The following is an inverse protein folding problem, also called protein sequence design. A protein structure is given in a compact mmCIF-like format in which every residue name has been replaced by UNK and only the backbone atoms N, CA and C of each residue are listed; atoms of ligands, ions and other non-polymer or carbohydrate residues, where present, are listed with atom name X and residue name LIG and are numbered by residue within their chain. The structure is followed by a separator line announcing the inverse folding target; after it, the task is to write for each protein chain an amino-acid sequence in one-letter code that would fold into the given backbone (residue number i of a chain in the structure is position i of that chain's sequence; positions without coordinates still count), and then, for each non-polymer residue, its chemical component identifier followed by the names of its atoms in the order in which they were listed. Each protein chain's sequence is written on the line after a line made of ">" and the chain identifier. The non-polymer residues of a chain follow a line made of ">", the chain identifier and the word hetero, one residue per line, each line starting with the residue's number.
data_IF_102164584315
#
_entry.id   IF_102164584315
#
_cell.length_a   1.000
_cell.length_b   1.000
_cell.length_c   1.000
_cell.angle_alpha   90.00
_cell.angle_beta   90.00
_cell.angle_gamma   90.00
#
_symmetry.space_group_name_H-M   'P 1'
#
loop_
_entity.id
_entity.type
_entity.pdbx_description
1 polymer ?
#
# COMPACT_ATOMS: atom_id res chain seq x y z
N UNK A 1 -17.11 -5.02 -6.77
CA UNK A 1 -16.02 -6.35 -6.59
C UNK A 1 -16.32 -7.56 -6.55
N UNK A 2 -16.58 -7.69 -5.88
CA UNK A 2 -16.98 -9.29 -5.39
C UNK A 2 -18.13 -9.84 -6.36
N UNK A 3 -19.17 -9.00 -7.51
CA UNK A 3 -20.04 -9.47 -8.42
C UNK A 3 -19.31 -9.49 -9.18
N UNK A 4 -18.35 -8.67 -9.75
CA UNK A 4 -17.24 -8.48 -11.23
C UNK A 4 -16.38 -9.58 -10.61
N UNK A 5 -15.17 -10.40 -10.30
CA UNK A 5 -14.80 -11.53 -9.99
C UNK A 5 -15.80 -12.66 -9.63
N UNK A 6 -17.21 -12.68 -9.39
CA UNK A 6 -17.70 -13.91 -9.38
C UNK A 6 -18.23 -14.11 -11.01
N UNK A 7 -18.60 -13.07 -11.94
CA UNK A 7 -18.56 -13.29 -13.29
C UNK A 7 -17.69 -13.59 -14.07
N UNK A 8 -16.48 -13.18 -13.55
CA UNK A 8 -15.46 -13.53 -14.54
C UNK A 8 -14.41 -14.91 -14.10
N UNK A 9 -15.02 -15.70 -13.39
CA UNK A 9 -14.61 -16.87 -12.45
C UNK A 9 -13.35 -16.51 -11.22
N UNK A 10 -13.65 -15.94 -10.91
CA UNK A 10 -12.54 -15.39 -9.58
C UNK A 10 -13.35 -15.68 -8.24
N UNK A 11 -14.13 -16.28 -8.30
CA UNK A 11 -15.07 -16.93 -7.25
C UNK A 11 -14.15 -17.84 -6.10
N UNK A 12 -13.12 -18.28 -6.76
CA UNK A 12 -11.93 -19.07 -5.85
C UNK A 12 -11.53 -18.32 -4.85
N UNK A 13 -11.22 -17.13 -4.94
CA UNK A 13 -10.08 -16.65 -4.39
C UNK A 13 -11.01 -16.01 -2.68
N UNK A 14 -12.07 -15.98 -3.25
CA UNK A 14 -13.39 -15.76 -1.79
C UNK A 14 -13.97 -17.03 -0.92
N UNK A 15 -14.60 -17.37 -2.14
CA UNK A 15 -15.20 -18.68 -1.80
C UNK A 15 -14.36 -20.25 -1.51
N UNK A 16 -13.06 -20.06 -2.03
CA UNK A 16 -12.62 -21.21 -1.81
C UNK A 16 -11.64 -21.70 -0.34
N UNK A 17 -12.38 -20.90 0.58
CA UNK A 17 -11.79 -21.11 1.77
C UNK A 17 -12.53 -22.05 2.63
N UNK A 18 -12.76 -23.26 3.74
CA UNK A 18 -13.74 -23.89 4.20
C UNK A 18 -15.26 -22.84 5.01
N UNK A 19 -14.21 -22.19 5.21
CA UNK A 19 -15.02 -20.90 6.56
C UNK A 19 -14.81 -19.54 5.54
N UNK A 20 -16.50 -18.96 5.07
CA UNK A 20 -16.23 -17.61 4.75
C UNK A 20 -16.31 -16.52 5.81
N UNK A 21 -15.27 -16.07 6.00
CA UNK A 21 -15.07 -14.39 6.64
C UNK A 21 -16.70 -13.65 6.58
N UNK A 22 -16.31 -12.84 7.52
CA UNK A 22 -17.31 -11.33 7.43
C UNK A 22 -17.00 -10.88 6.28
N UNK A 23 -15.49 -10.33 6.03
CA UNK A 23 -15.00 -9.58 5.38
C UNK A 23 -13.83 -10.67 4.40
N UNK A 24 -14.06 -11.44 3.17
CA UNK A 24 -13.01 -11.97 2.77
C UNK A 24 -12.15 -11.22 1.72
N UNK A 25 -12.62 -9.66 1.68
CA UNK A 25 -11.97 -9.30 -0.05
C UNK A 25 -10.74 -8.19 1.32
N UNK A 26 -11.46 -7.12 1.63
CA UNK A 26 -10.58 -6.12 3.01
C UNK A 26 -9.77 -5.63 1.87
N UNK A 27 -10.76 -4.88 0.88
CA UNK A 27 -10.40 -3.59 0.03
C UNK A 27 -9.83 -2.70 0.90
N UNK A 28 -7.98 -2.46 0.92
CA UNK A 28 -7.60 -1.42 2.01
C UNK A 28 -6.90 -0.28 0.58
N UNK A 29 -7.04 -0.39 -0.71
CA UNK A 29 -6.31 0.64 -1.40
C UNK A 29 -7.20 0.81 -2.78
N UNK A 30 -7.08 1.54 -3.32
CA UNK A 30 -6.84 2.30 -4.54
C UNK A 30 -6.40 3.11 -5.40
N UNK A 31 -5.58 2.52 -5.93
CA UNK A 31 -4.35 3.29 -7.20
C UNK A 31 -4.72 3.48 -8.28
N UNK A 32 -5.18 5.11 -8.64
CA UNK A 32 -6.14 5.35 -9.90
C UNK A 32 -4.30 5.66 -11.17
N UNK A 33 -5.14 4.85 -12.36
CA UNK A 33 -3.93 5.09 -13.20
C UNK A 33 -3.95 6.47 -13.89
N UNK A 34 -2.90 7.34 -13.92
CA UNK A 34 -3.12 8.21 -14.59
C UNK A 34 -2.40 8.76 -16.33
N UNK A 35 -1.74 7.36 -16.40
CA UNK A 35 -1.03 7.53 -18.05
C UNK A 35 -1.80 6.20 -18.49
N UNK A 36 -1.27 6.33 -19.76
CA UNK A 36 -1.65 4.81 -20.98
C UNK A 36 -0.07 4.35 -20.97
N UNK A 37 -0.33 3.08 -20.73
CA UNK A 37 1.13 2.25 -20.75
C UNK A 37 0.68 0.45 -21.59
N UNK A 38 1.89 -0.05 -21.77
CA UNK A 38 2.02 -1.48 -22.01
C UNK A 38 0.65 -2.15 -21.31
N UNK A 39 0.16 -2.10 -20.24
CA UNK A 39 -0.31 -2.71 -19.26
C UNK A 39 -1.46 -2.61 -18.90
N UNK A 40 -1.91 -1.31 -18.93
CA UNK A 40 -2.97 -0.51 -18.32
C UNK A 40 -3.28 0.85 -18.80
N UNK A 41 -4.22 1.41 -19.73
CA UNK A 41 -4.80 2.74 -19.47
C UNK A 41 -4.89 4.01 -18.72
N UNK A 42 -5.10 4.98 -18.57
CA UNK A 42 -5.84 6.16 -18.03
C UNK A 42 -7.15 5.59 -18.10
N UNK A 43 -7.42 6.05 -16.65
CA UNK A 43 -8.79 5.32 -15.87
C UNK A 43 -8.50 4.19 -15.32
N UNK A 44 -7.78 2.92 -15.93
CA UNK A 44 -7.68 1.98 -14.93
C UNK A 44 -7.47 2.45 -13.58
N UNK A 45 -7.63 1.27 -12.74
CA UNK A 45 -6.92 1.35 -11.46
C UNK A 45 -6.85 -0.13 -10.63
N UNK A 46 -5.44 -0.03 -9.68
CA UNK A 46 -5.20 -0.70 -9.04
C UNK A 46 -5.62 -1.07 -7.83
N UNK A 47 -6.13 -2.17 -7.21
CA UNK A 47 -6.55 -2.45 -6.06
C UNK A 47 -6.42 -3.57 -5.05
N UNK A 48 -5.89 -3.46 -3.92
CA UNK A 48 -5.49 -4.04 -3.04
C UNK A 48 -6.42 -4.72 -2.08
N UNK A 49 -6.39 -6.55 -2.04
CA UNK A 49 -7.30 -6.81 -1.24
C UNK A 49 -6.26 -7.47 -0.60
N UNK A 50 -6.54 -7.18 0.83
CA UNK A 50 -5.84 -7.66 1.74
C UNK A 50 -5.61 -9.38 2.26
N UNK A 51 -6.73 -9.68 2.57
CA UNK A 51 -7.17 -10.92 2.73
C UNK A 51 -6.61 -11.99 2.08
N UNK A 52 -7.18 -11.79 0.82
CA UNK A 52 -6.38 -13.04 -0.58
C UNK A 52 -4.96 -12.79 -0.70
N UNK A 53 -4.76 -11.74 -0.51
CA UNK A 53 -3.24 -11.12 -0.42
C UNK A 53 -2.96 -10.89 -1.96
N UNK A 54 -3.76 -10.40 -2.89
CA UNK A 54 -4.12 -10.33 -4.07
C UNK A 54 -4.29 -8.43 -4.49
N UNK A 55 -3.80 -8.30 -5.83
CA UNK A 55 -3.63 -7.06 -6.18
C UNK A 55 -4.38 -7.31 -7.53
N UNK A 56 -5.26 -6.71 -7.80
CA UNK A 56 -6.07 -6.34 -9.29
C UNK A 56 -5.71 -4.97 -9.99
N UNK A 57 -5.99 -5.12 -11.29
CA UNK A 57 -5.63 -4.49 -12.31
C UNK A 57 -7.35 -4.43 -12.93
N UNK A 58 -7.97 -3.04 -13.17
CA UNK A 58 -9.24 -3.22 -13.35
C UNK A 58 -9.86 -1.97 -14.29
N UNK A 59 -10.10 -2.03 -15.24
CA UNK A 59 -11.16 -1.13 -15.93
C UNK A 59 -12.76 -1.13 -15.64
N UNK A 60 -12.54 -0.12 -14.88
CA UNK A 60 -14.20 0.67 -14.33
C UNK A 60 -15.30 0.32 -15.43
N UNK A 61 -14.26 1.13 -16.59
CA UNK A 61 -15.66 1.41 -17.41
C UNK A 61 -15.79 0.74 -18.48
N UNK A 62 -15.22 -0.54 -18.25
CA UNK A 62 -16.17 -1.84 -19.03
C UNK A 62 -16.27 -2.82 -18.28
N UNK A 63 -16.61 -3.09 -16.93
CA UNK A 63 -16.39 -4.05 -15.88
C UNK A 63 -15.29 -5.02 -15.75
N UNK A 64 -14.37 -4.75 -16.31
CA UNK A 64 -13.38 -6.03 -16.84
C UNK A 64 -12.25 -6.10 -15.47
N UNK A 65 -11.99 -7.11 -14.97
CA UNK A 65 -10.51 -7.77 -14.55
C UNK A 65 -9.68 -7.73 -15.55
N UNK A 66 -8.31 -7.06 -15.72
CA UNK A 66 -7.30 -6.88 -17.00
C UNK A 66 -6.01 -8.43 -16.28
N UNK A 67 -6.12 -7.81 -14.98
CA UNK A 67 -4.97 -8.77 -14.15
C UNK A 67 -4.91 -8.93 -13.16
N UNK A 68 -4.77 -9.76 -12.58
CA UNK A 68 -4.62 -10.45 -10.68
C UNK A 68 -3.21 -10.84 -10.44
N UNK A 69 -2.76 -11.04 -9.38
CA UNK A 69 -1.96 -11.83 -8.60
C UNK A 69 -1.77 -11.93 -7.09
N UNK A 70 -1.85 -12.95 -6.92
CA UNK A 70 -1.96 -13.15 -5.42
C UNK A 70 -0.46 -13.28 -5.20
N UNK A 71 0.14 -12.96 -4.12
CA UNK A 71 1.34 -13.31 -3.72
C UNK A 71 2.38 -12.35 -4.42
N UNK A 72 3.76 -12.47 -4.35
CA UNK A 72 4.77 -12.97 -3.17
C UNK A 72 4.21 -12.20 -2.05
N UNK A 73 3.71 -10.96 -1.84
CA UNK A 73 3.29 -10.15 -1.13
C UNK A 73 1.99 -11.43 -0.11
N UNK A 74 2.17 -10.60 1.11
CA UNK A 74 1.28 -11.03 2.29
C UNK A 74 0.55 -10.33 2.83
N UNK A 75 -0.95 -10.09 3.20
CA UNK A 75 -1.95 -9.15 3.80
C UNK A 75 -1.12 -7.50 3.48
N UNK A 76 -1.05 -7.23 2.21
CA UNK A 76 -0.41 -5.50 1.60
C UNK A 76 -1.54 -4.62 1.99
N UNK A 77 -1.16 -4.04 1.97
CA UNK A 77 -1.84 -2.39 1.97
C UNK A 77 -1.97 -1.69 0.63
N UNK A 78 -0.95 -0.24 0.75
CA UNK A 78 -0.63 0.31 -0.14
C UNK A 78 -0.06 0.05 -1.43
N UNK A 79 -0.74 0.11 -2.44
CA UNK A 79 -0.16 0.04 -4.01
C UNK A 79 0.17 0.85 -5.14
N UNK A 80 1.58 1.82 -5.71
CA UNK A 80 1.41 2.53 -6.06
C UNK A 80 1.90 1.81 -7.28
N UNK A 81 1.76 2.75 -8.95
CA UNK A 81 2.19 2.83 -9.90
C UNK A 81 3.51 3.56 -10.12
N UNK A 82 4.77 2.47 -10.01
CA UNK A 82 5.84 2.91 -10.43
C UNK A 82 6.21 3.96 -11.92
N UNK A 83 6.12 3.48 -12.08
CA UNK A 83 5.99 3.93 -13.91
C UNK A 83 5.63 3.05 -14.98
N UNK A 84 5.74 2.92 -16.42
CA UNK A 84 5.15 2.71 -17.26
C UNK A 84 5.06 1.13 -17.24
N UNK A 85 6.11 0.18 -16.81
CA UNK A 85 5.72 -1.30 -16.58
C UNK A 85 5.82 -1.71 -14.91
N UNK A 86 6.47 -1.45 -14.23
CA UNK A 86 5.84 -1.64 -12.66
C UNK A 86 5.31 -1.08 -11.84
N UNK A 87 4.38 -1.98 -10.45
CA UNK A 87 4.14 -1.51 -9.45
C UNK A 87 4.65 -1.83 -8.12
N UNK A 88 4.89 -1.04 -7.16
CA UNK A 88 4.76 -1.14 -6.05
C UNK A 88 4.42 -1.38 -4.49
N UNK A 89 4.20 -2.41 -3.97
CA UNK A 89 3.07 -2.76 -3.12
C UNK A 89 3.83 -2.67 -1.88
N UNK A 90 3.31 -1.91 -0.71
CA UNK A 90 3.73 -2.33 0.46
C UNK A 90 3.11 -3.60 1.51
N UNK A 91 4.26 -4.76 1.38
CA UNK A 91 4.32 -5.87 1.92
C UNK A 91 4.27 -5.45 3.27
N UNK A 92 3.08 -5.96 4.24
CA UNK A 92 3.46 -6.19 5.38
C UNK A 92 4.06 -7.50 5.66
N UNK A 93 4.12 -8.66 5.23
CA UNK A 93 4.15 -9.66 5.08
C UNK A 93 3.71 -9.90 6.80
N UNK A 94 2.42 -10.26 6.51
CA UNK A 94 1.54 -10.54 8.36
C UNK A 94 0.78 -11.36 7.88
N UNK A 95 1.09 -12.58 8.71
CA UNK A 95 0.51 -13.95 8.89
C UNK A 95 -0.42 -14.20 10.00
N UNK A 96 -1.60 -15.02 9.81
CA UNK A 96 -2.57 -15.33 10.73
C UNK A 96 -2.90 -16.34 11.03
N UNK A 97 -2.02 -17.60 11.93
CA UNK A 97 -2.54 -18.90 12.13
C UNK A 97 -3.96 -19.07 12.84
N UNK A 98 -4.76 -17.92 13.55
CA UNK A 98 -5.68 -17.99 14.59
C UNK A 98 -4.95 -17.15 15.51
N UNK A 99 -4.30 -17.08 16.06
CA UNK A 99 -4.02 -16.28 17.68
C UNK A 99 -3.39 -15.15 17.48
N UNK A 100 -3.37 -14.18 16.28
CA UNK A 100 -3.33 -12.95 16.25
C UNK A 100 -2.68 -12.99 14.89
N UNK A 101 -2.30 -11.72 14.15
CA UNK A 101 -1.47 -11.03 13.15
C UNK A 101 0.03 -11.11 14.16
N UNK A 102 1.01 -11.33 12.97
CA UNK A 102 2.45 -11.29 12.95
C UNK A 102 3.12 -11.18 11.75
N UNK A 103 4.30 -10.36 12.09
CA UNK A 103 4.88 -9.73 10.72
C UNK A 103 6.08 -11.11 11.14
N UNK A 104 5.99 -11.88 9.45
CA UNK A 104 7.10 -12.84 9.33
C UNK A 104 8.78 -11.77 9.04
N UNK A 105 9.42 -11.25 10.11
CA UNK A 105 10.52 -11.25 9.33
C UNK A 105 10.41 -9.82 9.73
N UNK A 106 9.92 -9.07 8.66
CA UNK A 106 10.05 -7.52 8.24
C UNK A 106 8.85 -6.97 6.98
N UNK A 107 8.21 -6.11 7.38
CA UNK A 107 7.30 -5.66 6.28
C UNK A 107 8.40 -5.01 4.95
N UNK A 108 8.08 -4.58 3.89
CA UNK A 108 8.99 -4.52 2.69
C UNK A 108 7.96 -3.64 2.10
N UNK A 109 8.59 -3.42 0.79
CA UNK A 109 8.32 -2.72 -0.10
C UNK A 109 8.59 -3.00 -1.44
N UNK A 110 7.81 -4.16 -2.34
CA UNK A 110 7.81 -5.14 -3.02
C UNK A 110 7.57 -4.51 -4.70
N UNK A 111 8.50 -4.34 -5.43
CA UNK A 111 8.29 -3.89 -7.03
C UNK A 111 7.68 -5.23 -8.06
N UNK A 112 6.81 -5.28 -8.53
CA UNK A 112 6.22 -5.98 -9.53
C UNK A 112 6.55 -5.68 -11.04
N UNK A 113 7.22 -6.33 -11.86
CA UNK A 113 7.28 -5.80 -13.34
C UNK A 113 6.63 -6.73 -14.64
N UNK A 114 5.51 -6.04 -14.98
CA UNK A 114 5.11 -6.36 -15.82
C UNK A 114 6.31 -6.70 -17.28
N UNK A 115 6.94 -6.54 -17.38
CA UNK A 115 7.69 -6.86 -18.43
C UNK A 115 8.83 -8.08 -18.18
N UNK A 116 8.67 -8.07 -16.86
CA UNK A 116 9.48 -9.02 -16.80
C UNK A 116 9.19 -10.34 -15.92
N UNK A 117 7.88 -10.30 -15.75
CA UNK A 117 7.14 -11.13 -14.54
C UNK A 117 8.15 -11.59 -13.37
N UNK A 118 8.67 -10.50 -13.01
CA UNK A 118 9.36 -10.87 -11.53
C UNK A 118 9.20 -9.91 -10.43
N UNK A 119 9.59 -10.56 -9.30
CA UNK A 119 9.28 -9.44 -7.68
C UNK A 119 10.96 -9.54 -7.18
N UNK A 120 10.90 -7.64 -6.98
CA UNK A 120 11.71 -7.13 -6.09
C UNK A 120 11.60 -6.56 -5.24
N UNK A 121 12.82 -6.32 -4.14
CA UNK A 121 12.74 -5.68 -2.81
C UNK A 121 13.96 -4.87 -2.68
N UNK A 122 14.18 -3.32 -3.39
CA UNK A 122 15.13 -3.07 -3.58
C UNK A 122 15.27 -2.58 -1.70
N UNK A 123 14.67 -1.85 -1.25
CA UNK A 123 14.55 -1.30 -0.03
C UNK A 123 14.10 -1.94 1.14
N UNK A 124 15.12 -3.52 1.19
CA UNK A 124 15.11 -5.00 1.78
C UNK A 124 15.79 -4.56 3.01
N UNK A 125 17.50 -4.23 2.59
CA UNK A 125 18.07 -3.88 4.02
C UNK A 125 18.22 -2.85 4.50
N UNK A 126 17.78 -1.77 3.91
CA UNK A 126 17.06 -0.19 4.62
C UNK A 126 16.29 -0.45 5.49
N UNK A 127 15.38 -1.02 5.52
CA UNK A 127 14.07 -1.52 5.96
C UNK A 127 14.07 -2.33 7.28
N UNK A 128 15.20 -3.44 6.91
CA UNK A 128 15.93 -4.33 7.81
C UNK A 128 16.60 -3.97 8.61
N UNK A 129 17.52 -2.91 8.35
CA UNK A 129 18.17 -1.61 9.48
C UNK A 129 17.20 -0.78 10.02
N UNK A 130 15.90 -0.86 10.09
CA UNK A 130 15.24 0.23 10.74
C UNK A 130 14.17 -1.12 11.60
N UNK A 131 14.16 -1.95 11.59
CA UNK A 131 13.22 -3.58 12.53
C UNK A 131 12.15 -2.90 11.65
N UNK A 132 11.67 -2.93 10.30
CA UNK A 132 10.35 -2.05 9.90
C UNK A 132 9.59 -2.85 9.90
N UNK A 133 7.98 -2.89 10.33
CA UNK A 133 7.43 -4.03 10.63
C UNK A 133 5.89 -3.43 10.98
N UNK A 134 4.55 -3.90 10.06
CA UNK A 134 2.96 -3.40 10.05
C UNK A 134 2.86 -4.44 9.93
N UNK A 135 1.92 -5.29 10.94
CA UNK A 135 1.09 -6.50 10.77
C UNK A 135 -0.22 -5.72 9.83
N UNK A 136 -0.68 -4.71 10.25
CA UNK A 136 -1.50 -4.17 8.93
C UNK A 136 -1.39 -2.25 9.17
N UNK A 137 -2.04 -2.16 8.24
CA UNK A 137 -1.98 -0.58 7.27
C UNK A 137 -0.37 -0.29 6.71
N UNK A 138 0.32 0.94 6.93
CA UNK A 138 1.19 1.32 6.57
C UNK A 138 1.27 2.02 4.87
N UNK A 139 2.00 2.84 4.37
CA UNK A 139 2.26 3.06 3.30
C UNK A 139 3.41 3.65 2.88
N UNK A 140 3.47 4.01 1.80
CA UNK A 140 5.06 4.74 1.27
C UNK A 140 4.75 5.62 0.15
N UNK A 141 6.02 6.37 -0.18
CA UNK A 141 5.81 7.21 -1.37
C UNK A 141 7.38 7.14 -2.25
N UNK A 142 7.64 7.10 -3.49
CA UNK A 142 8.78 7.28 -3.88
C UNK A 142 8.40 9.05 -4.27
N UNK A 143 9.45 9.96 -3.49
CA UNK A 143 9.41 11.24 -4.11
C UNK A 143 10.17 11.15 -5.13
N UNK A 144 9.93 12.33 -5.98
CA UNK A 144 10.49 12.80 -7.34
C UNK A 144 11.91 13.00 -7.45
N UNK A 145 12.66 13.28 -6.19
CA UNK A 145 14.10 13.58 -5.78
C UNK A 145 14.58 12.22 -5.46
N UNK A 146 13.72 10.89 -5.70
CA UNK A 146 14.44 9.60 -5.67
C UNK A 146 14.84 9.38 -3.89
N UNK A 147 13.85 10.06 -2.91
CA UNK A 147 13.64 9.58 -1.39
C UNK A 147 12.89 8.55 -1.37
N UNK A 148 12.63 7.56 -0.80
CA UNK A 148 11.47 7.27 0.07
C UNK A 148 11.02 7.38 1.13
N UNK A 149 9.59 8.37 1.47
CA UNK A 149 8.94 7.95 2.47
C UNK A 149 8.21 7.11 2.80
N UNK A 150 8.26 6.61 3.87
CA UNK A 150 7.12 5.22 4.76
C UNK A 150 6.74 5.98 5.92
N UNK A 151 5.40 4.82 6.05
CA UNK A 151 5.02 5.26 7.44
C UNK A 151 4.69 3.87 8.04
N UNK A 152 5.15 3.89 8.99
CA UNK A 152 5.04 2.68 9.94
C UNK A 152 3.67 2.91 11.14
N UNK A 153 2.49 2.96 10.61
CA UNK A 153 1.50 2.84 11.12
C UNK A 153 1.26 2.46 12.54
N UNK A 154 1.40 0.88 12.59
CA UNK A 154 1.38 0.92 14.24
C UNK A 154 2.69 1.21 15.12
N UNK A 155 3.43 1.50 14.82
CA UNK A 155 4.80 1.80 15.96
C UNK A 155 4.32 3.55 16.26
N UNK A 156 3.93 4.64 15.27
CA UNK A 156 3.75 5.68 15.64
C UNK A 156 4.71 6.24 14.28
N UNK A 157 5.43 5.58 13.96
CA UNK A 157 6.82 6.10 12.74
C UNK A 157 6.63 6.54 11.87
N UNK A 158 7.32 7.68 11.24
CA UNK A 158 7.32 7.68 9.42
C UNK A 158 8.86 8.32 9.53
N UNK A 159 9.22 7.68 8.28
CA UNK A 159 10.86 7.69 8.06
C UNK A 159 10.86 8.56 6.73
N UNK A 160 12.32 8.99 6.04
CA UNK A 160 12.51 9.48 5.08
C UNK A 160 13.78 8.93 4.71
N UNK A 161 14.00 7.98 3.64
CA UNK A 161 15.42 7.45 3.69
C UNK A 161 16.17 8.62 2.06
N UNK A 162 17.17 8.83 2.12
CA UNK A 162 17.67 9.10 0.64
C UNK A 162 17.91 7.97 -0.23
N UNK A 163 18.25 8.97 -1.19
CA UNK A 163 18.65 7.60 -2.52
C UNK A 163 19.40 6.73 -2.15
N UNK A 164 20.38 6.95 -1.40
CA UNK A 164 21.66 6.07 -1.23
C UNK A 164 21.19 5.19 -0.24
N UNK A 165 19.74 5.19 0.64
CA UNK A 165 19.28 4.26 1.95
C UNK A 165 19.84 5.32 2.97
N UNK A 166 20.06 6.47 3.03
CA UNK A 166 20.29 6.87 4.37
C UNK A 166 19.07 7.22 4.73
N UNK A 167 18.99 6.97 6.57
CA UNK A 167 18.05 7.82 6.90
C UNK A 167 18.07 9.34 7.22
N UNK A 168 17.37 9.89 6.73
CA UNK A 168 17.16 11.57 6.43
C UNK A 168 16.53 11.94 7.59
N UNK A 169 15.11 11.45 7.63
CA UNK A 169 14.62 11.94 8.90
C UNK A 169 13.70 10.86 9.35
N UNK A 170 13.47 11.03 10.78
CA UNK A 170 12.61 10.37 11.50
C UNK A 170 11.63 11.12 12.20
N UNK A 171 10.64 10.74 12.49
CA UNK A 171 9.46 11.38 13.42
C UNK A 171 8.34 10.29 13.83
N UNK A 172 8.79 10.44 15.25
CA UNK A 172 7.73 9.83 15.97
C UNK A 172 6.30 10.16 16.52
N UNK A 173 5.09 10.01 16.56
CA UNK A 173 3.42 10.54 17.15
C UNK A 173 3.25 10.56 18.85
N UNK A 174 4.51 11.01 18.94
CA UNK A 174 5.07 11.23 20.48
C UNK A 174 3.71 12.36 21.13
N UNK A 175 2.78 11.73 22.24
CA UNK A 175 2.12 13.00 22.91
C UNK A 175 3.07 13.67 23.84
N UNK A 176 3.41 15.13 23.61
CA UNK A 176 4.54 15.98 24.72
C UNK A 176 4.14 15.53 26.52
N UNK A 177 2.45 15.23 26.77
CA UNK A 177 1.59 15.49 27.74
C UNK A 177 2.30 14.41 28.91
N UNK A 178 2.23 13.00 28.11
CA UNK A 178 2.23 11.71 28.72
C UNK A 178 3.19 10.55 28.37
N UNK A 179 4.14 11.20 26.75
CA UNK A 179 4.90 10.53 26.40
C UNK A 179 4.26 9.18 25.77
N UNK A 180 3.10 9.18 25.42
CA UNK A 180 2.55 7.80 24.52
C UNK A 180 2.91 7.88 23.15
N UNK A 181 3.20 6.99 22.60
CA UNK A 181 3.21 6.30 21.41
C UNK A 181 1.52 6.28 20.53
N UNK A 182 1.16 6.81 19.13
CA UNK A 182 -0.02 6.96 18.77
C UNK A 182 0.24 6.25 17.70
N UNK A 183 -0.68 5.36 16.96
CA UNK A 183 -0.96 5.15 15.49
C UNK A 183 -0.95 6.21 14.78
N UNK A 184 -0.65 6.13 13.73
CA UNK A 184 -0.36 7.20 12.73
C UNK A 184 -1.91 6.78 11.49
N UNK A 185 -2.43 7.72 11.40
CA UNK A 185 -3.68 7.27 10.39
C UNK A 185 -3.57 7.69 8.92
N UNK A 186 -2.23 7.23 8.61
CA UNK A 186 -1.79 6.59 6.76
C UNK A 186 -1.47 8.03 6.57
N UNK A 187 -0.11 8.90 7.13
CA UNK A 187 0.14 10.18 6.58
C UNK A 187 1.11 10.26 5.70
N UNK A 188 0.33 11.27 4.79
CA UNK A 188 1.65 11.32 3.49
C UNK A 188 1.93 12.25 3.11
N UNK A 189 3.53 12.10 2.76
CA UNK A 189 4.63 13.22 2.12
C UNK A 189 3.66 14.48 1.29
N UNK A 190 3.09 15.63 1.87
CA UNK A 190 3.12 16.78 0.75
C UNK A 190 4.08 17.58 1.02
N UNK A 191 4.73 18.84 -0.11
CA UNK A 191 5.30 19.27 -0.11
C UNK A 191 4.71 20.35 0.62
N UNK A 192 5.40 21.65 0.74
CA UNK A 192 5.09 22.99 1.83
C UNK A 192 4.19 23.45 1.20
N UNK A 193 4.20 23.68 -0.51
CA UNK A 193 3.08 24.50 -0.91
C UNK A 193 2.12 23.82 -1.40
N UNK A 194 1.69 22.11 -1.45
CA UNK A 194 0.70 21.24 -1.38
C UNK A 194 -0.04 21.74 -0.27
N UNK A 195 0.32 21.65 1.09
CA UNK A 195 -0.24 21.50 1.90
C UNK A 195 -0.27 22.79 2.28
N UNK A 196 0.03 23.79 2.07
CA UNK A 196 0.09 25.50 2.68
C UNK A 196 -1.67 25.99 1.32
N UNK A 197 -1.34 25.13 0.61
CA UNK A 197 -3.11 25.03 -0.43
C UNK A 197 -3.94 24.30 -0.09
N UNK A 198 -4.03 23.07 0.26
CA UNK A 198 -4.54 22.57 1.44
C UNK A 198 -5.24 23.04 2.56
N UNK A 199 -4.38 23.75 3.16
CA UNK A 199 -4.57 24.20 4.75
C UNK A 199 -5.60 25.52 4.13
N UNK A 200 -5.38 26.39 3.46
CA UNK A 200 -5.61 27.56 2.96
C UNK A 200 -7.43 27.01 2.34
N UNK A 201 -7.45 26.01 2.02
CA UNK A 201 -8.78 25.08 1.74
C UNK A 201 -10.16 25.34 2.77
N UNK A 202 -8.95 24.37 3.55
CA UNK A 202 -9.79 23.68 4.56
C UNK A 202 -10.15 24.49 5.35
N UNK A 203 -8.98 26.06 5.41
CA UNK A 203 -9.86 27.04 6.36
C UNK A 203 -10.86 28.03 5.86
N UNK A 204 -11.26 28.09 4.66
CA UNK A 204 -12.18 28.72 3.87
C UNK A 204 -13.40 27.87 3.52
N UNK A 205 -13.05 26.58 3.81
CA UNK A 205 -14.35 25.31 3.75
C UNK A 205 -15.30 25.78 4.86
N UNK A 206 -16.45 26.35 4.32
CA UNK A 206 -17.48 26.21 5.70
C UNK A 206 -18.66 24.35 5.43
N UNK A 207 -18.71 24.18 7.14
CA UNK A 207 -19.05 22.91 6.91
C UNK A 207 -20.82 23.74 6.67
N UNK A 208 -21.39 23.26 5.66
CA UNK A 208 -23.11 22.96 5.48
C UNK A 208 -23.68 22.14 5.64
#
# INVERSE_FOLDING_TARGET
>A
MTKMMLDQGLGFLILGAHKLYGDPLHLNDVQPVFEDGPYWKRGDIFVSLRHPSTIMLIRPSTDKILWWKSGPWVSQHDVDVIDSTRIAVFNNNAFNFGDGEFVDGRSDITFYDFATDTVTSPYAGVLEAQEFRNEAGGLFTLLPDGHLYVDESESGRTMIFTPKGELAVEHINRAKKNGLIYHLGWSRYLTRADGDRLRARWQAATCN
#
